data_IF_694705450447
#
_entry.id   IF_694705450447
#
_cell.length_a   1.000
_cell.length_b   1.000
_cell.length_c   1.000
_cell.angle_alpha   90.00
_cell.angle_beta   90.00
_cell.angle_gamma   90.00
#
_symmetry.space_group_name_H-M   'P 1'
#
loop_
_entity.id
_entity.type
_entity.pdbx_description
1 polymer ?
#
# COMPACT_ATOMS: atom_id res chain seq x y z
N UNK A 1 -1.91 1.25 -33.98
CA UNK A 1 -2.15 1.00 -32.88
C UNK A 1 -2.41 1.20 -32.52
N UNK A 2 -3.23 1.71 -32.61
CA UNK A 2 -2.93 1.41 -32.08
C UNK A 2 -3.24 1.01 -31.02
N UNK A 3 -3.45 1.14 -30.87
CA UNK A 3 -3.80 1.35 -30.50
C UNK A 3 -3.47 0.76 -29.37
N UNK A 4 -3.25 0.62 -29.22
CA UNK A 4 -3.05 0.30 -29.11
C UNK A 4 -2.84 0.04 -27.64
N UNK A 5 -2.36 -0.58 -27.75
CA UNK A 5 -1.46 -0.02 -27.05
C UNK A 5 -1.71 0.54 -26.28
N UNK A 6 -2.85 0.99 -25.89
CA UNK A 6 -3.31 1.90 -24.47
C UNK A 6 -3.15 1.06 -23.61
N UNK A 7 -3.40 -0.42 -23.85
CA UNK A 7 -2.77 -1.31 -22.23
C UNK A 7 -1.61 -0.63 -21.78
N UNK A 8 -0.95 -0.64 -22.25
CA UNK A 8 0.52 -0.18 -21.98
C UNK A 8 0.91 1.04 -21.66
N UNK A 9 0.36 1.98 -22.33
CA UNK A 9 0.30 3.61 -21.63
C UNK A 9 -0.80 3.94 -20.66
N UNK A 10 -0.54 3.34 -19.41
CA UNK A 10 -1.60 3.36 -18.72
C UNK A 10 -0.62 4.60 -17.96
N UNK A 11 -1.89 4.88 -17.14
CA UNK A 11 -1.23 5.85 -15.89
C UNK A 11 -2.03 5.78 -14.48
N UNK A 12 -0.68 5.84 -13.51
CA UNK A 12 -1.24 4.86 -11.96
C UNK A 12 -1.15 6.34 -10.94
N UNK A 13 -2.18 5.81 -10.52
CA UNK A 13 -2.15 7.32 -9.08
C UNK A 13 -1.35 6.44 -8.03
N UNK A 14 -0.20 7.34 -6.99
CA UNK A 14 0.06 6.63 -6.21
C UNK A 14 -0.52 7.17 -4.66
N UNK A 15 -1.20 6.79 -3.76
CA UNK A 15 -1.26 7.11 -2.42
C UNK A 15 -0.69 6.66 -1.11
N UNK A 16 0.22 7.30 -0.21
CA UNK A 16 1.05 6.34 0.45
C UNK A 16 0.04 5.92 2.00
N UNK A 17 -0.17 4.99 2.73
CA UNK A 17 -0.60 4.45 3.81
C UNK A 17 0.21 3.88 4.98
N UNK A 18 0.20 4.38 6.00
CA UNK A 18 0.43 3.33 6.92
C UNK A 18 -0.05 1.79 7.89
N UNK A 19 0.58 0.86 7.56
CA UNK A 19 -0.54 -0.17 8.12
C UNK A 19 0.45 -0.37 9.33
N UNK A 20 -0.55 -0.89 10.52
CA UNK A 20 0.09 -1.22 11.64
C UNK A 20 -0.61 -2.54 12.15
N UNK A 21 0.21 -3.54 13.20
CA UNK A 21 0.09 -4.69 13.74
C UNK A 21 0.70 -5.15 14.70
N UNK A 22 0.04 -5.65 15.72
CA UNK A 22 0.80 -6.10 17.03
C UNK A 22 1.76 -7.46 16.13
N UNK A 23 1.54 -8.04 15.52
CA UNK A 23 1.73 -9.17 14.97
C UNK A 23 3.12 -9.08 13.85
N UNK A 24 3.21 -8.54 12.91
CA UNK A 24 4.31 -8.63 11.88
C UNK A 24 4.28 -7.50 10.76
N UNK A 25 5.18 -7.36 10.36
CA UNK A 25 5.00 -5.99 9.53
C UNK A 25 4.42 -6.61 7.93
N UNK A 26 4.75 -8.08 7.74
CA UNK A 26 3.61 -9.12 6.90
C UNK A 26 1.80 -8.46 6.99
N UNK A 27 1.65 -8.57 8.34
CA UNK A 27 0.19 -8.41 8.52
C UNK A 27 -0.01 -6.88 8.58
N UNK A 28 0.83 -5.95 9.07
CA UNK A 28 0.52 -4.35 9.25
C UNK A 28 0.05 -4.36 7.43
N UNK A 29 1.41 -4.74 6.45
CA UNK A 29 0.95 -4.44 5.08
C UNK A 29 -0.76 -4.83 4.25
N UNK A 30 -0.74 -6.27 4.56
CA UNK A 30 -1.91 -6.89 4.17
C UNK A 30 -3.33 -5.69 4.72
N UNK A 31 -3.10 -6.03 6.25
CA UNK A 31 -4.11 -5.22 6.48
C UNK A 31 -4.72 -3.09 5.88
N UNK A 32 -3.49 -3.11 5.50
CA UNK A 32 -3.63 -1.67 5.30
C UNK A 32 -3.98 -1.85 3.46
N UNK A 33 -3.64 -3.03 2.63
CA UNK A 33 -3.74 -3.05 1.27
C UNK A 33 -5.59 -3.41 1.79
N UNK A 34 -5.91 -4.30 2.58
CA UNK A 34 -7.21 -4.35 2.69
C UNK A 34 -8.51 -3.58 3.33
N UNK A 35 -7.60 -2.12 3.82
CA UNK A 35 -8.14 -1.28 4.67
C UNK A 35 -8.37 -0.05 3.15
N UNK A 36 -7.46 -0.18 2.57
CA UNK A 36 -7.50 1.05 1.51
C UNK A 36 -8.65 0.64 0.33
N UNK A 37 -8.44 -1.01 0.05
CA UNK A 37 -9.19 -1.68 -0.80
C UNK A 37 -10.81 -0.94 -1.07
N UNK A 38 -11.39 -1.07 0.02
CA UNK A 38 -12.25 -0.78 0.33
C UNK A 38 -13.08 0.64 0.09
N UNK A 39 -11.96 1.69 -0.52
CA UNK A 39 -12.20 2.76 -0.47
C UNK A 39 -11.56 3.44 -2.02
N UNK A 40 -10.75 2.19 -2.41
CA UNK A 40 -10.11 2.80 -3.31
C UNK A 40 -10.14 1.54 -4.65
N UNK A 41 -10.42 1.95 -5.78
CA UNK A 41 -10.57 1.04 -6.39
C UNK A 41 -9.42 0.90 -7.63
N UNK A 42 -9.47 -0.28 -8.49
CA UNK A 42 -8.49 -0.63 -9.13
C UNK A 42 -7.19 -0.61 -8.47
N UNK A 43 -6.81 -0.96 -7.47
CA UNK A 43 -5.72 -1.01 -6.63
C UNK A 43 -5.11 -2.06 -7.42
N UNK A 44 -3.45 -1.97 -7.62
CA UNK A 44 -2.98 -2.76 -8.77
C UNK A 44 -1.52 -3.57 -7.84
N UNK A 45 -0.92 -2.21 -7.09
CA UNK A 45 0.50 -2.46 -6.64
C UNK A 45 0.82 -1.55 -5.21
N UNK A 46 1.00 -3.00 -4.32
CA UNK A 46 1.82 -2.19 -3.17
C UNK A 46 3.21 -2.20 -2.77
N UNK A 47 3.86 -1.14 -2.56
CA UNK A 47 5.26 -1.49 -2.88
C UNK A 47 5.44 -0.93 -1.19
N UNK A 48 6.62 -1.67 -0.55
CA UNK A 48 6.62 -1.44 0.65
C UNK A 48 7.71 -0.61 0.83
N UNK A 49 7.17 0.79 1.39
CA UNK A 49 8.50 1.55 1.38
C UNK A 49 9.51 1.89 2.47
N UNK A 50 8.73 1.47 3.41
CA UNK A 50 10.12 1.42 5.10
C UNK A 50 8.81 0.14 5.96
N UNK A 51 9.98 0.02 6.87
CA UNK A 51 9.61 -0.79 8.15
C UNK A 51 9.61 -0.52 9.47
N UNK A 52 9.32 0.07 10.25
CA UNK A 52 9.51 0.40 11.43
C UNK A 52 8.70 0.11 12.84
N UNK A 53 8.94 0.34 13.90
CA UNK A 53 8.13 -0.08 14.82
C UNK A 53 7.86 1.35 16.10
N UNK A 54 6.96 1.07 16.43
CA UNK A 54 6.48 1.82 17.71
C UNK A 54 7.66 1.22 18.94
N UNK A 55 7.78 1.92 19.28
CA UNK A 55 8.28 1.76 20.90
C UNK A 55 7.84 2.29 22.28
N UNK A 56 7.63 1.76 23.18
CA UNK A 56 7.22 2.42 24.32
C UNK A 56 7.42 1.23 25.44
N UNK A 57 7.90 1.96 26.17
CA UNK A 57 9.00 1.70 27.52
C UNK A 57 9.41 0.11 27.29
N UNK A 58 10.56 0.62 26.07
CA UNK A 58 11.22 -0.35 25.99
C UNK A 58 10.52 -1.80 24.98
N UNK A 59 9.77 -1.74 25.10
CA UNK A 59 8.50 -2.68 24.29
C UNK A 59 8.44 -2.29 22.69
N UNK A 60 7.97 -3.48 21.74
CA UNK A 60 7.35 -3.08 20.31
C UNK A 60 6.25 -3.48 20.55
N UNK A 61 5.30 -2.30 20.75
CA UNK A 61 3.63 -2.75 20.79
C UNK A 61 3.26 -3.16 19.46
N UNK A 62 3.85 -2.58 18.58
CA UNK A 62 3.63 -2.10 17.24
C UNK A 62 4.46 -2.26 16.42
N UNK A 63 4.34 -3.27 15.06
CA UNK A 63 5.13 -3.32 13.52
C UNK A 63 4.51 -2.00 12.88
N UNK A 64 5.01 -1.17 11.82
CA UNK A 64 4.59 -0.53 11.30
C UNK A 64 5.51 -1.02 9.98
N UNK A 65 4.15 -0.51 8.85
CA UNK A 65 4.75 -0.68 7.58
C UNK A 65 4.09 0.44 6.72
N UNK A 66 4.84 1.04 5.75
CA UNK A 66 4.30 2.52 5.03
C UNK A 66 4.86 1.94 3.54
N UNK A 67 3.67 2.05 3.31
CA UNK A 67 3.37 1.44 1.67
C UNK A 67 3.43 2.51 0.23
N UNK A 68 3.22 2.75 -0.81
CA UNK A 68 2.48 3.47 -1.55
C UNK A 68 1.88 2.32 -2.50
N UNK A 69 0.45 2.93 -2.34
CA UNK A 69 -0.36 2.15 -3.25
C UNK A 69 -0.47 2.72 -4.40
N UNK A 70 -0.47 1.75 -5.52
CA UNK A 70 -0.51 2.66 -7.03
C UNK A 70 -1.93 1.58 -7.63
N UNK A 71 -2.96 2.62 -8.10
CA UNK A 71 -4.09 1.92 -8.64
C UNK A 71 -4.37 3.00 -9.82
N UNK A 72 -4.66 2.31 -11.17
CA UNK A 72 -4.91 2.64 -12.71
C UNK A 72 -5.88 4.22 -12.27
N UNK A 73 -5.40 4.78 -12.94
CA UNK A 73 -6.22 6.58 -12.99
C UNK A 73 -7.02 5.85 -14.20
N UNK A 74 -8.11 5.90 -14.07
CA UNK A 74 -9.48 6.56 -14.90
C UNK A 74 -9.43 7.84 -15.16
N UNK A 75 -9.62 7.85 -16.63
CA UNK A 75 -10.08 9.36 -17.35
C UNK A 75 -11.11 9.45 -18.12
#
# INVERSE_FOLDING_TARGET
MAKQNKSTDSVYRVTEVIGTSAQSWEDAAKKAVQTAAGTLRDLRIAEVVKMDVKIEDGKVPEYRTRLQLSFKYES
#
